data_IF_941135712258
#
_entry.id   IF_941135712258
#
_cell.length_a   1.000
_cell.length_b   1.000
_cell.length_c   1.000
_cell.angle_alpha   90.00
_cell.angle_beta   90.00
_cell.angle_gamma   90.00
#
_symmetry.space_group_name_H-M   'P 1'
#
loop_
_entity.id
_entity.type
_entity.pdbx_description
1 polymer ?
#
# COMPACT_ATOMS: atom_id res chain seq x y z
N UNK A 1 23.55 -18.92 3.63
CA UNK A 1 23.48 -19.13 1.75
C UNK A 1 22.16 -19.56 1.79
N UNK A 2 21.62 -20.44 2.65
CA UNK A 2 20.21 -20.48 2.82
C UNK A 2 18.98 -19.37 2.98
N UNK A 3 18.97 -18.24 4.10
CA UNK A 3 18.50 -17.38 3.43
C UNK A 3 18.43 -16.23 2.33
N UNK A 4 19.48 -16.45 1.66
CA UNK A 4 19.20 -15.65 0.50
C UNK A 4 18.64 -16.60 -0.87
N UNK A 5 18.93 -18.06 -0.58
CA UNK A 5 18.00 -18.70 -1.73
C UNK A 5 16.35 -18.35 -1.35
N UNK A 6 16.39 -18.48 0.09
CA UNK A 6 14.53 -17.90 0.32
C UNK A 6 14.44 -16.88 -0.51
N UNK A 7 14.63 -16.32 0.34
CA UNK A 7 14.53 -14.83 -0.37
C UNK A 7 14.31 -14.34 -2.03
N UNK A 8 15.41 -15.04 -2.62
CA UNK A 8 15.09 -15.27 -4.14
C UNK A 8 14.03 -15.81 -4.38
N UNK A 9 13.43 -16.87 -3.87
CA UNK A 9 12.35 -18.17 -4.01
C UNK A 9 10.89 -16.98 -3.54
N UNK A 10 11.04 -16.18 -2.15
CA UNK A 10 9.66 -15.45 -2.22
C UNK A 10 9.68 -14.17 -2.97
N UNK A 11 11.06 -13.31 -3.19
CA UNK A 11 10.61 -12.24 -4.34
C UNK A 11 10.31 -12.67 -6.01
N UNK A 12 10.50 -13.77 -6.17
CA UNK A 12 9.95 -14.30 -7.08
C UNK A 12 8.89 -14.44 -7.49
N UNK A 13 8.38 -15.32 -6.45
CA UNK A 13 6.59 -15.86 -5.95
C UNK A 13 6.38 -14.37 -5.88
N UNK A 14 6.12 -13.44 -5.30
CA UNK A 14 5.76 -11.96 -5.27
C UNK A 14 5.83 -11.08 -6.45
N UNK A 15 6.63 -11.13 -7.15
CA UNK A 15 6.55 -10.77 -8.37
C UNK A 15 5.70 -11.57 -9.63
N UNK A 16 5.93 -12.74 -9.81
CA UNK A 16 4.73 -13.15 -10.20
C UNK A 16 3.11 -12.94 -9.92
N UNK A 17 3.34 -12.93 -8.64
CA UNK A 17 2.06 -12.89 -8.29
C UNK A 17 1.37 -11.40 -8.77
N UNK A 18 2.44 -10.43 -8.47
CA UNK A 18 2.61 -8.63 -8.81
C UNK A 18 1.91 -9.41 -10.09
N UNK A 19 2.81 -9.10 -10.80
CA UNK A 19 2.41 -9.33 -12.95
C UNK A 19 1.12 -9.97 -13.31
N UNK A 20 0.99 -11.15 -12.55
CA UNK A 20 -0.66 -11.79 -13.06
C UNK A 20 -1.64 -10.77 -12.51
N UNK A 21 -1.71 -10.25 -11.48
CA UNK A 21 -2.75 -9.43 -10.72
C UNK A 21 -3.12 -8.23 -11.80
N UNK A 22 -1.75 -7.61 -12.44
CA UNK A 22 -2.12 -6.73 -13.18
C UNK A 22 -2.39 -7.01 -14.57
N UNK A 23 -1.84 -8.01 -15.41
CA UNK A 23 -2.51 -8.52 -16.52
C UNK A 23 -4.07 -9.38 -16.25
N UNK A 24 -4.32 -9.42 -15.29
CA UNK A 24 -5.72 -9.78 -15.22
C UNK A 24 -6.85 -8.11 -15.29
N UNK A 25 -6.29 -7.70 -15.03
CA UNK A 25 -7.04 -6.49 -14.85
C UNK A 25 -7.25 -5.45 -16.20
N UNK A 26 -6.40 -5.84 -17.68
CA UNK A 26 -6.09 -5.85 -18.53
C UNK A 26 -4.52 -4.48 -18.43
N UNK A 27 -3.62 -4.88 -19.78
CA UNK A 27 -2.44 -3.89 -20.22
C UNK A 27 -2.88 -2.44 -19.91
N UNK A 28 -3.63 -1.92 -20.18
CA UNK A 28 -3.79 -0.61 -20.08
C UNK A 28 -4.25 0.14 -19.08
N UNK A 29 -4.70 -0.54 -17.60
CA UNK A 29 -4.99 -0.41 -16.82
C UNK A 29 -3.61 -0.23 -15.56
N UNK A 30 -3.80 1.32 -14.84
CA UNK A 30 -2.39 1.84 -14.74
C UNK A 30 -2.41 2.06 -13.17
N UNK A 31 -3.93 2.51 -12.52
CA UNK A 31 -4.41 2.40 -11.36
C UNK A 31 -5.58 2.19 -11.23
N UNK A 32 -6.06 1.87 -10.10
CA UNK A 32 -7.16 1.56 -9.21
C UNK A 32 -7.55 2.39 -8.46
N UNK A 33 -9.21 2.93 -8.55
CA UNK A 33 -9.18 3.83 -7.28
C UNK A 33 -9.85 3.00 -6.38
N UNK A 34 -9.75 3.19 -5.59
CA UNK A 34 -10.26 2.44 -4.04
C UNK A 34 -10.60 3.56 -2.90
N UNK A 35 -12.14 3.09 -2.52
CA UNK A 35 -12.80 4.23 -1.61
C UNK A 35 -12.50 3.36 -0.37
N UNK A 36 -11.47 4.30 0.73
CA UNK A 36 -11.12 3.71 2.03
C UNK A 36 -11.73 4.05 3.24
N UNK A 37 -11.99 3.09 4.22
CA UNK A 37 -11.49 4.53 5.42
C UNK A 37 -10.78 5.59 5.70
N UNK A 38 -9.69 5.54 5.32
CA UNK A 38 -8.73 6.71 5.52
C UNK A 38 -8.92 7.91 3.88
N UNK A 39 -9.75 7.64 3.29
CA UNK A 39 -10.01 8.19 1.86
C UNK A 39 -10.05 7.81 0.61
N UNK A 40 -10.05 8.32 -0.54
CA UNK A 40 -10.07 7.56 -1.68
C UNK A 40 -8.33 7.70 -2.71
N UNK A 41 -8.09 6.75 -2.59
CA UNK A 41 -6.61 6.19 -3.34
C UNK A 41 -6.35 6.03 -4.42
N UNK A 42 -5.41 6.44 -5.58
CA UNK A 42 -5.15 5.52 -7.01
C UNK A 42 -4.24 4.72 -6.49
N UNK A 43 -4.51 3.26 -6.63
CA UNK A 43 -3.36 2.62 -5.93
C UNK A 43 -2.79 1.86 -7.55
N UNK A 44 -1.79 1.18 -7.72
CA UNK A 44 -1.04 0.56 -8.59
C UNK A 44 -1.65 -1.04 -8.03
N UNK A 45 -2.60 -1.59 -9.26
CA UNK A 45 -2.82 -2.68 -9.64
C UNK A 45 -1.55 -3.99 -8.64
N UNK A 46 -0.78 -3.94 -8.85
CA UNK A 46 0.38 -4.71 -8.81
C UNK A 46 1.35 -4.53 -7.62
N UNK A 47 0.95 -3.48 -6.72
CA UNK A 47 1.38 -3.38 -5.21
C UNK A 47 0.53 -4.27 -4.46
N UNK A 48 1.36 -4.70 -3.59
CA UNK A 48 0.96 -6.44 -2.63
C UNK A 48 1.28 -5.86 -1.72
N UNK A 49 1.29 -4.58 -0.98
CA UNK A 49 1.79 -4.33 0.28
C UNK A 49 0.53 -3.13 0.52
N UNK A 50 0.81 -1.86 0.13
CA UNK A 50 -0.37 -0.77 0.87
C UNK A 50 -1.02 -0.62 -0.10
N UNK A 51 -1.13 -0.88 -1.57
CA UNK A 51 -2.67 -0.72 -2.04
C UNK A 51 -2.98 -2.31 -2.19
N UNK A 52 -2.77 -3.28 -1.76
CA UNK A 52 -3.22 -4.59 -1.60
C UNK A 52 -4.06 -4.28 -0.16
N UNK A 53 -3.44 -3.78 0.94
CA UNK A 53 -4.45 -3.99 2.09
C UNK A 53 -5.16 -2.66 1.65
N UNK A 54 -5.28 -1.54 1.04
CA UNK A 54 -5.93 -0.43 0.48
C UNK A 54 -7.69 -1.66 -0.04
N UNK A 55 -7.22 -1.95 -0.80
CA UNK A 55 -8.07 -2.85 -1.73
C UNK A 55 -9.00 -3.57 -1.12
N UNK A 56 -8.36 -4.59 -0.45
CA UNK A 56 -8.56 -5.95 0.16
C UNK A 56 -9.67 -5.74 1.82
N UNK A 57 -8.78 -4.64 2.15
CA UNK A 57 -9.29 -4.63 3.45
C UNK A 57 -10.12 -2.94 4.13
N UNK A 58 -9.79 -2.53 2.61
CA UNK A 58 -10.34 -0.82 2.85
C UNK A 58 -10.12 -0.18 3.67
N UNK A 59 -8.43 -0.21 4.21
CA UNK A 59 -7.32 0.24 4.88
C UNK A 59 -5.84 0.06 5.10
N UNK A 60 -5.35 0.91 5.29
CA UNK A 60 -4.10 1.08 5.75
C UNK A 60 -3.54 1.90 6.90
N UNK A 61 -3.08 1.78 7.55
CA UNK A 61 -2.14 2.34 9.11
C UNK A 61 -3.36 3.29 9.70
N UNK A 62 -4.69 2.69 10.06
CA UNK A 62 -5.28 3.48 10.71
C UNK A 62 -4.98 3.42 12.02
N UNK A 63 -4.16 2.65 12.26
CA UNK A 63 -3.27 2.27 13.75
C UNK A 63 -2.85 4.10 14.00
N UNK A 64 -1.91 4.19 13.37
CA UNK A 64 -0.96 5.39 13.40
C UNK A 64 -1.47 6.88 13.27
N UNK A 65 -2.75 6.37 12.07
CA UNK A 65 -3.88 7.84 11.74
C UNK A 65 -4.48 8.05 13.46
N UNK A 66 -5.15 6.75 13.94
CA UNK A 66 -6.03 7.11 14.91
C UNK A 66 -4.96 7.38 16.23
N UNK A 67 -3.72 7.20 16.22
CA UNK A 67 -2.68 7.59 16.92
C UNK A 67 -2.08 9.05 17.02
N UNK A 68 -2.15 9.52 15.81
CA UNK A 68 -1.59 11.00 15.43
C UNK A 68 -2.94 11.64 15.73
N UNK A 69 -3.80 11.40 15.20
CA UNK A 69 -5.17 12.09 15.49
C UNK A 69 -5.60 12.14 16.95
N UNK A 70 -5.13 11.53 18.08
CA UNK A 70 -5.60 11.79 19.59
C UNK A 70 -4.43 13.15 19.76
N UNK A 71 -3.70 13.27 18.81
CA UNK A 71 -2.26 14.38 19.66
C UNK A 71 -2.26 15.52 18.71
N UNK A 72 -3.28 15.23 17.94
CA UNK A 72 -3.36 17.31 16.99
C UNK A 72 -5.22 17.81 17.32
N UNK A 73 -5.17 18.72 16.80
CA UNK A 73 -5.95 19.75 16.16
C UNK A 73 -5.99 20.58 15.45
N UNK A 74 -6.83 20.86 14.90
CA UNK A 74 -7.29 21.54 13.45
C UNK A 74 -6.71 23.08 13.39
N UNK A 75 -5.92 23.40 14.75
CA UNK A 75 -4.58 24.79 14.40
C UNK A 75 -3.51 24.24 15.19
N UNK A 76 -3.23 22.64 15.12
CA UNK A 76 -1.71 21.85 15.21
C UNK A 76 -1.22 22.30 13.99
N UNK A 77 0.19 22.81 14.03
CA UNK A 77 1.29 22.51 12.74
C UNK A 77 1.88 21.38 13.05
N UNK A 78 1.66 20.54 12.00
CA UNK A 78 2.45 19.01 12.17
C UNK A 78 3.67 19.11 11.08
N UNK A 79 4.91 18.61 11.61
CA UNK A 79 6.21 17.90 10.59
C UNK A 79 6.14 16.75 10.66
N UNK A 80 5.97 16.29 9.44
CA UNK A 80 6.41 14.95 9.11
C UNK A 80 7.48 14.76 8.61
N UNK A 81 8.66 13.94 9.23
CA UNK A 81 9.96 13.61 9.20
C UNK A 81 9.92 11.81 8.61
N UNK A 82 10.74 12.21 7.41
CA UNK A 82 10.73 10.82 7.03
C UNK A 82 9.43 9.68 6.46
N UNK A 83 8.44 10.45 6.19
CA UNK A 83 7.69 9.90 5.37
C UNK A 83 7.75 9.82 3.51
N UNK A 84 7.72 8.35 3.74
CA UNK A 84 7.81 8.00 1.99
C UNK A 84 6.28 8.08 1.34
N UNK A 85 6.01 9.52 1.41
CA UNK A 85 4.40 10.12 0.62
C UNK A 85 5.25 9.85 -0.77
N UNK A 86 4.53 8.59 -1.21
CA UNK A 86 4.60 8.12 -2.41
C UNK A 86 2.76 7.79 -3.21
#
# INVERSE_FOLDING_TARGET
MLKSLYWRAYFFLQNRKSKRLRRSLGHDVTGLIVDAKNGRFAVDPADLEVGAKLRLHGAYGMDEVERIAGLIDETSSVLVVGSHIG
#
